data_IF_636407959407
#
_entry.id   IF_636407959407
#
_cell.length_a   1.000
_cell.length_b   1.000
_cell.length_c   1.000
_cell.angle_alpha   90.00
_cell.angle_beta   90.00
_cell.angle_gamma   90.00
#
_symmetry.space_group_name_H-M   'P 1'
#
loop_
_entity.id
_entity.type
_entity.pdbx_description
1 polymer ?
#
# COMPACT_ATOMS: atom_id res chain seq x y z
N UNK A 1 46.46 21.57 -5.41
CA UNK A 1 45.66 20.10 -4.28
C UNK A 1 44.57 20.93 -3.48
N UNK A 2 44.41 22.69 -2.90
CA UNK A 2 43.39 22.41 -2.11
C UNK A 2 41.66 22.46 -3.39
N UNK A 3 41.69 23.06 -4.38
CA UNK A 3 40.02 22.44 -5.65
C UNK A 3 40.21 21.04 -5.20
N UNK A 4 41.18 19.85 -6.14
CA UNK A 4 40.79 18.60 -5.75
C UNK A 4 40.63 18.26 -4.70
N UNK A 5 40.85 18.69 -3.26
CA UNK A 5 40.54 18.04 -2.08
C UNK A 5 38.77 18.52 -2.18
N UNK A 6 38.44 19.41 -2.24
CA UNK A 6 36.87 19.94 -2.38
C UNK A 6 35.94 19.32 -3.67
N UNK A 7 36.53 18.56 -4.61
CA UNK A 7 36.19 18.17 -5.62
C UNK A 7 35.82 16.41 -5.38
N UNK A 8 36.67 16.28 -4.38
CA UNK A 8 36.45 15.03 -3.77
C UNK A 8 35.81 14.65 -2.77
N UNK A 9 35.48 15.51 -1.95
CA UNK A 9 34.79 15.73 -0.45
C UNK A 9 33.13 15.92 -1.13
N UNK A 10 33.29 16.38 -2.30
CA UNK A 10 31.34 16.96 -2.89
C UNK A 10 30.92 15.68 -3.50
N UNK A 11 32.06 14.49 -4.38
CA UNK A 11 31.68 13.53 -4.67
C UNK A 11 31.36 12.29 -3.65
N UNK A 12 32.29 12.63 -2.76
CA UNK A 12 31.57 11.84 -1.44
C UNK A 12 30.26 11.62 -1.16
N UNK A 13 30.02 13.04 -0.76
CA UNK A 13 28.52 13.61 -0.30
C UNK A 13 27.49 13.15 -1.44
N UNK A 14 27.60 13.41 -2.40
CA UNK A 14 26.84 13.37 -3.63
C UNK A 14 26.60 11.29 -3.49
N UNK A 15 27.72 10.59 -3.17
CA UNK A 15 27.56 9.17 -3.16
C UNK A 15 27.00 8.97 -2.61
N UNK A 16 27.14 9.21 -1.17
CA UNK A 16 26.31 9.10 -0.27
C UNK A 16 25.05 9.66 -0.10
N UNK A 17 24.58 10.97 -0.48
CA UNK A 17 23.22 11.08 -0.45
C UNK A 17 22.35 10.55 -1.46
N UNK A 18 23.25 9.80 -2.81
CA UNK A 18 22.09 8.39 -3.44
C UNK A 18 21.99 7.40 -2.82
N UNK A 19 23.25 6.85 -2.31
CA UNK A 19 22.77 5.62 -1.16
C UNK A 19 21.56 5.68 -0.11
N UNK A 20 21.30 6.98 0.44
CA UNK A 20 20.61 7.45 1.44
C UNK A 20 18.79 6.86 0.63
N UNK A 21 18.68 7.59 -0.39
CA UNK A 21 17.40 7.35 -1.28
C UNK A 21 17.19 6.01 -2.00
N UNK A 22 18.78 5.29 -1.94
CA UNK A 22 18.13 3.63 -2.78
C UNK A 22 17.55 2.94 -1.55
N UNK A 23 17.18 3.24 -0.22
CA UNK A 23 17.05 2.50 0.64
C UNK A 23 14.80 2.81 0.88
N UNK A 24 14.63 3.81 -0.15
CA UNK A 24 13.40 4.12 -0.06
C UNK A 24 12.63 3.55 -0.70
N UNK A 25 12.77 2.23 -0.92
CA UNK A 25 11.95 1.28 -1.20
C UNK A 25 11.02 1.06 -0.21
N UNK A 26 9.82 1.83 0.21
CA UNK A 26 9.08 1.22 0.80
C UNK A 26 8.45 -0.37 0.79
N UNK A 27 8.84 -0.78 1.89
CA UNK A 27 8.48 -2.21 2.04
C UNK A 27 6.95 -2.15 1.90
N UNK A 28 6.64 -2.90 0.50
CA UNK A 28 5.35 -2.74 0.06
C UNK A 28 4.57 -3.16 0.99
N UNK A 29 3.62 -3.41 1.92
CA UNK A 29 2.86 -3.66 2.94
C UNK A 29 2.24 -4.87 2.48
N UNK A 30 1.97 -5.90 2.66
CA UNK A 30 0.82 -6.85 1.87
C UNK A 30 -0.24 -6.24 2.42
N UNK A 31 -1.00 -6.60 1.60
CA UNK A 31 -2.69 -5.83 2.16
C UNK A 31 -3.42 -6.84 3.10
N UNK A 32 -4.04 -6.11 4.11
CA UNK A 32 -4.66 -6.74 5.23
C UNK A 32 -5.99 -7.46 4.87
N UNK A 33 -5.55 -8.88 5.08
CA UNK A 33 -6.86 -9.13 4.08
C UNK A 33 -7.97 -9.78 5.46
N UNK A 34 -8.85 -9.50 4.61
CA UNK A 34 -10.35 -9.90 5.76
C UNK A 34 -11.26 -10.30 5.17
N UNK A 35 -12.15 -11.10 5.59
CA UNK A 35 -13.34 -12.08 5.38
C UNK A 35 -14.55 -11.55 5.94
N UNK A 36 -15.41 -11.32 4.99
CA UNK A 36 -17.16 -10.40 5.64
C UNK A 36 -17.79 -11.79 5.25
N UNK A 37 -18.69 -12.03 5.95
CA UNK A 37 -20.21 -13.05 5.84
C UNK A 37 -21.12 -12.58 6.25
N UNK A 38 -22.65 -12.59 5.73
CA UNK A 38 -23.42 -12.18 6.06
C UNK A 38 -24.92 -13.17 5.38
N UNK A 39 -25.57 -13.73 6.11
CA UNK A 39 -27.29 -14.40 6.25
C UNK A 39 -27.98 -14.11 4.67
N UNK A 40 -27.93 -12.64 4.41
CA UNK A 40 -28.46 -12.11 3.54
C UNK A 40 -28.84 -13.13 1.92
N UNK A 41 -29.32 -13.29 1.33
CA UNK A 41 -28.97 -13.67 0.24
C UNK A 41 -28.52 -12.93 -0.75
N UNK A 42 -28.43 -13.62 -1.99
CA UNK A 42 -26.85 -12.78 -2.83
C UNK A 42 -28.13 -11.66 -3.57
N UNK A 43 -29.32 -11.92 -3.83
CA UNK A 43 -30.52 -11.18 -4.21
C UNK A 43 -30.79 -9.63 -3.13
N UNK A 44 -30.52 -10.00 -2.28
CA UNK A 44 -30.85 -8.98 -1.47
C UNK A 44 -30.34 -7.52 -1.37
N UNK A 45 -30.78 -6.47 -1.12
CA UNK A 45 -29.97 -5.24 -1.33
C UNK A 45 -29.46 -5.24 -0.20
N UNK A 46 -29.26 -6.00 0.94
CA UNK A 46 -27.90 -5.65 2.11
C UNK A 46 -27.18 -6.46 1.41
N UNK A 47 -27.31 -7.31 0.91
CA UNK A 47 -25.92 -8.02 0.49
C UNK A 47 -25.04 -7.19 -0.69
N UNK A 48 -26.11 -6.58 -1.63
CA UNK A 48 -25.53 -5.73 -2.75
C UNK A 48 -24.49 -4.51 -1.88
N UNK A 49 -25.39 -3.98 -0.93
CA UNK A 49 -24.56 -3.21 -0.08
C UNK A 49 -23.42 -3.45 0.79
N UNK A 50 -23.56 -5.14 1.51
CA UNK A 50 -21.96 -5.27 1.81
C UNK A 50 -20.80 -5.58 0.64
N UNK A 51 -21.35 -6.12 -0.44
CA UNK A 51 -20.44 -5.72 -1.73
C UNK A 51 -20.01 -4.77 -1.77
N UNK A 52 -20.69 -3.92 -2.20
CA UNK A 52 -20.40 -2.30 -2.41
C UNK A 52 -19.56 -1.58 -1.56
N UNK A 53 -19.52 -1.89 0.19
CA UNK A 53 -18.83 -1.29 1.19
C UNK A 53 -17.23 -2.33 1.29
N UNK A 54 -17.42 -2.99 0.64
CA UNK A 54 -16.29 -4.29 0.61
C UNK A 54 -15.38 -3.41 -0.31
N UNK A 55 -15.98 -3.38 -1.57
CA UNK A 55 -15.23 -2.48 -2.47
C UNK A 55 -14.45 -0.95 -2.38
N UNK A 56 -15.35 -0.31 -1.67
CA UNK A 56 -14.80 1.07 -1.21
C UNK A 56 -14.00 0.91 -0.49
N UNK A 57 -13.53 0.06 0.15
CA UNK A 57 -12.98 -0.09 1.41
C UNK A 57 -11.50 -0.09 1.24
N UNK A 58 -11.12 -0.85 -0.58
CA UNK A 58 -10.06 -1.58 -1.18
C UNK A 58 -9.67 0.14 -1.62
N UNK A 59 -10.59 0.59 -2.05
CA UNK A 59 -10.81 1.87 -3.19
C UNK A 59 -9.95 3.19 -1.77
N UNK A 60 -11.01 3.15 -0.98
CA UNK A 60 -10.26 4.18 0.55
C UNK A 60 -8.92 4.01 0.85
N UNK A 61 -8.30 2.65 0.69
CA UNK A 61 -7.18 1.94 1.30
C UNK A 61 -6.17 2.08 0.52
N UNK A 62 -6.49 2.59 -0.55
CA UNK A 62 -5.40 2.47 -2.18
C UNK A 62 -4.87 0.74 -1.65
N UNK A 63 -6.01 -0.08 -1.85
CA UNK A 63 -5.76 -1.67 -2.10
C UNK A 63 -4.92 -2.15 -0.67
N UNK A 64 -4.88 -0.89 0.22
CA UNK A 64 -4.32 -1.73 1.49
C UNK A 64 -4.76 -2.36 2.37
N UNK A 65 -6.62 -2.79 2.46
CA UNK A 65 -7.55 -3.55 3.00
C UNK A 65 -7.50 -4.31 1.42
N UNK A 66 -8.61 -5.55 1.48
CA UNK A 66 -8.70 -6.31 0.60
C UNK A 66 -9.72 -7.00 1.47
N UNK A 67 -11.46 -6.73 1.27
CA UNK A 67 -13.08 -7.80 1.89
C UNK A 67 -12.75 -8.71 1.03
N UNK A 68 -12.86 -10.14 1.58
CA UNK A 68 -13.65 -10.99 0.94
C UNK A 68 -15.07 -11.43 1.23
N UNK A 69 -15.97 -10.34 0.65
CA UNK A 69 -17.51 -10.87 0.72
C UNK A 69 -18.08 -11.85 0.21
N UNK A 70 -18.22 -12.58 1.44
CA UNK A 70 -19.29 -13.87 1.36
C UNK A 70 -21.07 -13.61 1.53
N UNK A 71 -22.67 -13.44 0.63
CA UNK A 71 -23.41 -13.54 1.25
C UNK A 71 -23.95 -14.57 1.34
N UNK A 72 -25.18 -14.88 2.40
CA UNK A 72 -25.82 -16.22 2.72
C UNK A 72 -25.18 -17.59 3.08
N UNK A 73 -24.38 -16.54 3.96
CA UNK A 73 -23.83 -17.95 5.06
C UNK A 73 -24.54 -18.80 5.53
#
# INVERSE_FOLDING_TARGET
>A
MRTARWIFIISQILVFSALFLSNAHAAEQKPVKLVYTTFFPTSDKQAQLGDAWAKEIEKRTNGKVKIRYIPGG
#
